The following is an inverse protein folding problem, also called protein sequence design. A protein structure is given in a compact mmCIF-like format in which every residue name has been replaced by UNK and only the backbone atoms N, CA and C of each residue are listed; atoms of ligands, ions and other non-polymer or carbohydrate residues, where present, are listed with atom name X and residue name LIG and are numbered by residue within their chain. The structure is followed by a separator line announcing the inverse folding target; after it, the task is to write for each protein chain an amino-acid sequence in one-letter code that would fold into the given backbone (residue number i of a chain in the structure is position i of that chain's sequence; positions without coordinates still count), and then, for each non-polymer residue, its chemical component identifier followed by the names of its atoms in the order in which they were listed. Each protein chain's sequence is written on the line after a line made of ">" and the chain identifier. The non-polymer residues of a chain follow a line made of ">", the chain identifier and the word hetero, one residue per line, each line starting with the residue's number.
data_IF_224814931965
#
_entry.id   IF_224814931965
#
_cell.length_a   1.000
_cell.length_b   1.000
_cell.length_c   1.000
_cell.angle_alpha   90.00
_cell.angle_beta   90.00
_cell.angle_gamma   90.00
#
_symmetry.space_group_name_H-M   'P 1'
#
loop_
_entity.id
_entity.type
_entity.pdbx_description
1 polymer ?
#
# COMPACT_ATOMS: atom_id res chain seq x y z
N UNK A 1 -15.54 10.53 -15.68
CA UNK A 1 -14.81 10.59 -15.97
C UNK A 1 -13.51 9.43 -15.31
N UNK A 2 -13.01 8.45 -16.08
CA UNK A 2 -11.89 7.43 -15.33
C UNK A 2 -10.43 8.48 -15.45
N UNK A 3 -10.09 8.33 -13.84
CA UNK A 3 -8.44 9.06 -13.42
C UNK A 3 -7.65 8.00 -12.91
N UNK A 4 -6.56 8.39 -13.45
CA UNK A 4 -5.35 7.32 -12.79
C UNK A 4 -5.02 7.88 -11.63
N UNK A 5 -4.86 6.78 -10.57
CA UNK A 5 -4.29 7.26 -9.02
C UNK A 5 -3.20 7.91 -8.90
N UNK A 6 -2.32 8.46 -9.54
CA UNK A 6 -1.01 9.36 -9.41
C UNK A 6 -1.51 10.26 -10.09
N UNK A 7 -2.07 10.54 -11.07
CA UNK A 7 -2.84 11.74 -11.37
C UNK A 7 -3.64 12.97 -10.48
N UNK A 8 -4.37 11.53 -9.67
CA UNK A 8 -5.14 12.02 -8.71
C UNK A 8 -4.73 12.24 -7.32
N UNK A 9 -3.18 11.74 -7.02
CA UNK A 9 -2.69 12.68 -5.80
C UNK A 9 -2.07 13.31 -6.46
N UNK A 10 -1.59 13.45 -7.69
CA UNK A 10 -1.10 14.90 -8.44
C UNK A 10 -2.03 16.01 -7.85
N UNK A 11 -3.51 16.06 -8.56
CA UNK A 11 -4.34 16.43 -8.21
C UNK A 11 -4.70 17.19 -6.55
N UNK A 12 -4.65 16.41 -5.99
CA UNK A 12 -4.57 17.02 -4.72
C UNK A 12 -3.63 17.08 -3.71
N UNK A 13 -2.02 17.11 -4.30
CA UNK A 13 -0.82 17.52 -3.87
C UNK A 13 -0.95 19.11 -4.43
N UNK A 14 -1.25 19.81 -5.70
CA UNK A 14 -1.13 20.79 -6.55
C UNK A 14 -2.08 21.88 -6.74
N UNK A 15 -3.28 21.58 -5.91
CA UNK A 15 -4.67 22.24 -5.68
C UNK A 15 -4.27 23.45 -4.90
N UNK A 16 -3.65 23.15 -3.62
CA UNK A 16 -3.18 24.71 -3.10
C UNK A 16 -1.76 25.07 -3.16
N UNK A 17 -1.06 24.45 -3.91
CA UNK A 17 0.25 24.96 -4.13
C UNK A 17 0.63 25.94 -5.59
N UNK A 18 0.38 26.77 -5.46
CA UNK A 18 0.19 27.93 -6.82
C UNK A 18 1.58 28.41 -6.53
N UNK A 19 2.91 27.56 -6.72
CA UNK A 19 4.39 28.06 -6.93
C UNK A 19 4.37 28.52 -8.26
N UNK A 20 5.11 29.86 -8.70
CA UNK A 20 5.81 30.06 -9.92
C UNK A 20 6.69 29.31 -10.52
N UNK A 21 6.20 28.52 -11.66
CA UNK A 21 7.51 27.85 -12.04
C UNK A 21 7.57 25.89 -12.07
N UNK A 22 7.84 25.15 -13.34
CA UNK A 22 7.87 23.59 -13.44
C UNK A 22 8.32 22.86 -12.29
N UNK A 23 7.94 22.31 -11.70
CA UNK A 23 8.36 21.13 -10.60
C UNK A 23 8.07 19.88 -10.72
N UNK A 24 9.32 18.60 -10.63
CA UNK A 24 9.17 17.53 -10.69
C UNK A 24 8.50 16.92 -9.02
N UNK A 25 7.62 16.27 -9.46
CA UNK A 25 7.03 15.23 -8.23
C UNK A 25 7.03 14.20 -8.38
N UNK A 26 7.57 13.11 -7.07
CA UNK A 26 7.34 11.89 -7.21
C UNK A 26 6.40 11.53 -6.15
N UNK A 27 5.50 10.55 -6.66
CA UNK A 27 4.29 9.78 -6.37
C UNK A 27 4.95 8.76 -5.40
N UNK A 28 4.82 8.21 -4.59
CA UNK A 28 4.77 7.01 -3.87
C UNK A 28 3.70 6.61 -3.55
N UNK A 29 2.90 5.74 -3.72
CA UNK A 29 2.00 4.88 -3.36
C UNK A 29 1.98 3.52 -2.93
N UNK A 30 1.53 3.04 -2.08
CA UNK A 30 1.64 1.47 -1.45
C UNK A 30 1.05 1.59 -0.99
N UNK A 31 -0.22 0.42 -1.52
CA UNK A 31 -1.08 0.34 -1.51
C UNK A 31 -1.78 -1.01 -0.64
N UNK A 32 -2.70 -1.51 -0.54
CA UNK A 32 -3.20 -2.95 0.16
C UNK A 32 -2.56 -3.86 -0.85
N UNK A 33 -2.22 -3.90 -1.72
CA UNK A 33 -2.07 -4.78 -3.00
C UNK A 33 -0.91 -4.58 -3.95
N UNK A 34 -1.05 -3.16 -4.20
CA UNK A 34 -0.35 -3.07 -5.20
C UNK A 34 0.70 -2.12 -5.07
N UNK A 35 1.56 -1.47 -5.25
CA UNK A 35 2.78 -0.51 -5.23
C UNK A 35 3.46 -0.15 -6.58
N UNK A 36 3.08 1.51 -6.43
CA UNK A 36 3.27 2.31 -7.58
C UNK A 36 4.12 3.32 -7.32
N UNK A 37 5.12 3.61 -8.03
CA UNK A 37 5.90 4.67 -8.37
C UNK A 37 5.10 5.95 -9.67
N UNK A 38 5.45 7.11 -9.60
CA UNK A 38 5.22 7.57 -10.40
C UNK A 38 5.81 9.02 -10.66
N UNK A 39 6.59 9.30 -11.53
CA UNK A 39 7.02 10.57 -11.62
C UNK A 39 6.04 11.68 -12.92
N UNK A 40 6.06 12.94 -11.69
CA UNK A 40 5.00 13.93 -12.63
C UNK A 40 5.71 15.39 -12.85
N UNK A 41 5.58 16.09 -13.96
CA UNK A 41 6.08 17.43 -14.01
C UNK A 41 4.60 18.05 -13.98
N UNK A 42 4.66 18.90 -12.98
CA UNK A 42 3.33 20.53 -12.90
C UNK A 42 3.96 21.71 -13.29
N UNK A 43 3.44 22.14 -14.50
CA UNK A 43 3.80 22.89 -14.71
C UNK A 43 2.49 24.14 -14.80
N UNK A 44 2.08 25.34 -14.47
CA UNK A 44 0.54 26.27 -14.61
C UNK A 44 -0.21 25.34 -14.26
N UNK A 45 -0.55 24.12 -13.45
CA UNK A 45 -1.74 23.62 -13.43
C UNK A 45 -1.91 22.55 -14.46
N UNK A 46 -1.00 22.20 -15.57
CA UNK A 46 -0.62 21.24 -16.16
C UNK A 46 -0.06 20.19 -15.43
N UNK A 47 -0.31 19.26 -15.26
CA UNK A 47 0.07 17.50 -14.69
C UNK A 47 0.36 16.65 -16.07
N UNK A 48 1.42 16.24 -15.67
CA UNK A 48 2.28 15.54 -17.07
C UNK A 48 2.83 14.58 -16.48
N UNK A 49 2.55 13.14 -16.27
CA UNK A 49 3.19 11.59 -16.11
C UNK A 49 4.28 11.54 -17.01
N UNK A 50 5.46 11.55 -16.59
CA UNK A 50 7.12 11.35 -16.77
C UNK A 50 6.92 9.90 -16.46
N UNK A 51 6.86 9.06 -16.15
CA UNK A 51 6.97 7.74 -15.78
C UNK A 51 6.24 7.55 -14.93
N UNK A 52 6.01 6.25 -15.11
CA UNK A 52 5.33 5.42 -14.00
C UNK A 52 6.41 3.41 -14.05
N UNK A 53 6.06 3.42 -12.76
CA UNK A 53 6.96 1.74 -12.92
C UNK A 53 6.08 1.66 -11.23
N UNK A 54 6.02 -0.14 -11.06
CA UNK A 54 5.73 -0.53 -9.63
C UNK A 54 5.43 -1.92 -9.77
N UNK A 55 5.23 -2.42 -8.93
CA UNK A 55 4.65 -4.05 -8.42
C UNK A 55 3.09 -4.23 -8.15
N UNK A 56 2.33 -4.61 -9.16
CA UNK A 56 1.07 -5.02 -8.94
C UNK A 56 0.90 -5.90 -7.93
N UNK A 57 1.47 -6.49 -7.29
CA UNK A 57 1.37 -7.95 -6.52
C UNK A 57 2.58 -7.87 -4.89
N UNK A 58 2.53 -6.36 -4.94
CA UNK A 58 2.99 -5.61 -3.49
C UNK A 58 2.57 -4.81 -2.40
N UNK A 59 2.14 -4.93 -1.63
CA UNK A 59 1.26 -4.13 -1.07
C UNK A 59 1.34 -4.85 0.92
N UNK A 60 0.16 -4.25 1.65
CA UNK A 60 -0.24 -3.98 3.15
C UNK A 60 -0.68 -5.07 3.53
N UNK A 61 -0.87 -6.33 2.45
CA UNK A 61 -1.48 -7.58 2.17
C UNK A 61 -0.28 -8.37 2.34
N UNK A 62 1.13 -8.02 2.08
CA UNK A 62 2.13 -8.90 2.34
C UNK A 62 2.64 -8.92 3.29
N UNK A 63 2.81 -7.49 4.09
CA UNK A 63 3.26 -7.71 5.65
C UNK A 63 1.95 -8.73 6.33
N UNK A 64 0.76 -8.37 6.45
CA UNK A 64 -0.31 -9.20 6.93
C UNK A 64 -0.25 -10.92 6.47
N UNK A 65 0.51 -11.10 5.59
CA UNK A 65 0.84 -12.58 5.23
C UNK A 65 1.61 -12.93 6.09
N UNK A 66 2.49 -11.98 6.08
CA UNK A 66 4.16 -12.50 6.70
C UNK A 66 4.15 -12.46 8.32
N UNK A 67 2.74 -11.60 9.23
CA UNK A 67 2.38 -11.59 10.02
C UNK A 67 1.96 -12.67 10.41
N UNK A 68 1.08 -13.64 9.87
CA UNK A 68 0.24 -14.69 9.57
C UNK A 68 0.54 -15.79 10.15
N UNK A 69 1.82 -16.27 8.95
CA UNK A 69 2.57 -17.38 8.77
C UNK A 69 3.24 -16.65 10.28
N UNK A 70 4.12 -15.96 10.52
CA UNK A 70 4.70 -15.84 11.92
C UNK A 70 4.14 -16.25 12.92
N UNK A 71 2.51 -15.83 13.45
CA UNK A 71 1.87 -16.57 13.93
C UNK A 71 1.22 -17.59 14.73
N UNK A 72 0.99 -18.39 12.84
CA UNK A 72 0.77 -19.74 12.81
C UNK A 72 1.61 -20.60 13.43
N UNK A 73 2.87 -20.54 12.99
CA UNK A 73 4.20 -21.35 13.42
C UNK A 73 4.19 -20.99 14.84
N UNK A 74 4.14 -19.50 15.81
CA UNK A 74 3.99 -19.16 16.88
C UNK A 74 3.28 -20.42 18.16
N UNK A 75 1.72 -20.59 17.22
CA UNK A 75 0.83 -20.95 17.72
C UNK A 75 0.64 -22.45 18.04
N UNK A 76 1.52 -22.77 16.65
CA UNK A 76 1.81 -24.37 16.50
C UNK A 76 2.82 -24.79 17.42
N UNK A 77 3.87 -23.79 18.17
CA UNK A 77 5.00 -24.22 18.43
C UNK A 77 4.79 -24.20 20.19
N UNK A 78 3.80 -23.62 20.51
CA UNK A 78 2.87 -22.82 22.05
C UNK A 78 1.41 -23.84 22.46
N UNK A 79 1.40 -23.83 21.27
CA UNK A 79 -0.23 -24.75 21.46
C UNK A 79 -0.04 -26.80 21.02
N UNK A 80 0.85 -27.02 20.07
CA UNK A 80 0.78 -28.09 19.39
C UNK A 80 0.34 -28.37 18.70
N UNK A 81 -0.67 -27.55 17.96
CA UNK A 81 -2.21 -27.51 16.99
C UNK A 81 -1.73 -26.51 15.70
N UNK A 82 -1.78 -27.03 14.60
CA UNK A 82 -1.60 -26.06 13.53
C UNK A 82 -3.21 -26.00 12.92
N UNK A 83 -3.10 -24.69 12.99
CA UNK A 83 -4.78 -24.07 13.09
C UNK A 83 -4.94 -23.14 11.28
N UNK A 84 -3.34 -23.58 10.34
CA UNK A 84 -3.58 -23.57 9.06
C UNK A 84 -4.34 -23.94 8.27
N UNK A 85 -5.03 -25.13 8.53
CA UNK A 85 -6.11 -25.79 8.01
C UNK A 85 -7.39 -25.21 8.11
N UNK A 86 -7.54 -24.60 8.88
CA UNK A 86 -9.02 -24.07 10.01
C UNK A 86 -9.06 -22.44 8.85
N UNK A 87 -9.99 -22.36 8.03
CA UNK A 87 -9.98 -20.95 7.19
C UNK A 87 -10.52 -20.09 7.80
N UNK A 88 -11.37 -20.39 8.94
CA UNK A 88 -12.17 -19.40 10.12
C UNK A 88 -10.93 -19.22 10.87
N UNK A 89 -10.45 -19.86 11.35
CA UNK A 89 -9.47 -19.37 12.33
C UNK A 89 -8.47 -18.63 11.80
N UNK A 90 -7.88 -18.70 9.90
CA UNK A 90 -6.61 -18.55 9.99
C UNK A 90 -7.47 -17.14 9.68
N UNK A 91 -8.68 -16.41 9.42
CA UNK A 91 -9.13 -15.18 8.85
C UNK A 91 -9.31 -14.21 9.93
N UNK A 92 -9.45 -14.90 11.41
CA UNK A 92 -9.05 -13.95 12.42
C UNK A 92 -8.18 -13.79 12.57
N UNK A 93 -7.27 -14.84 12.58
CA UNK A 93 -5.72 -14.31 13.08
C UNK A 93 -5.51 -13.07 11.91
N UNK A 94 -5.73 -13.15 11.11
CA UNK A 94 -5.38 -12.36 9.77
C UNK A 94 -5.73 -10.63 10.53
N UNK A 95 -7.11 -10.61 10.34
CA UNK A 95 -8.01 -9.57 10.73
C UNK A 95 -7.42 -8.91 12.01
N UNK A 96 -6.87 -9.58 13.32
CA UNK A 96 -6.05 -9.42 14.06
C UNK A 96 -4.58 -8.90 13.89
N UNK A 97 -3.48 -9.30 12.74
CA UNK A 97 -2.77 -8.59 12.42
C UNK A 97 -2.43 -7.58 11.60
N UNK A 98 -3.32 -7.67 10.55
CA UNK A 98 -3.39 -6.14 9.79
C UNK A 98 -3.66 -4.83 11.30
N UNK A 99 -4.47 -5.59 12.17
CA UNK A 99 -5.10 -4.22 13.11
C UNK A 99 -3.67 -4.23 14.07
N UNK A 100 -3.02 -5.38 14.22
CA UNK A 100 -1.50 -4.91 15.29
C UNK A 100 -0.72 -4.40 14.52
N UNK A 101 -0.25 -4.46 12.94
CA UNK A 101 0.22 -3.54 12.03
C UNK A 101 0.09 -2.47 12.14
N UNK A 102 -1.22 -1.93 11.82
CA UNK A 102 -1.45 -0.71 11.86
C UNK A 102 -1.81 0.31 13.79
N UNK A 103 -1.00 -0.81 14.14
CA UNK A 103 -1.06 -0.50 15.83
C UNK A 103 0.51 0.13 16.38
N UNK A 104 1.28 -0.65 15.16
CA UNK A 104 2.94 -0.63 15.49
C UNK A 104 3.52 0.70 14.25
N UNK A 105 2.48 1.01 13.83
CA UNK A 105 2.87 2.20 13.03
C UNK A 105 3.17 3.55 13.35
#
# INVERSE_FOLDING_TARGET
>A
RIINEPTAAAIAYGLDRTGKGERNVLIFDLGGGTFDVSILTIDDGIFEVKATAGDTHLGGEDFDNRLVNHFVEEFKRKHKKDISQNKRAVRRLRTACERAKRTLS
#
